data_IF_261323255060
#
_entry.id   IF_261323255060
#
_cell.length_a   1.000
_cell.length_b   1.000
_cell.length_c   1.000
_cell.angle_alpha   90.00
_cell.angle_beta   90.00
_cell.angle_gamma   90.00
#
_symmetry.space_group_name_H-M   'P 1'
#
loop_
_entity.id
_entity.type
_entity.pdbx_description
1 polymer ?
#
# COMPACT_ATOMS: atom_id res chain seq x y z
N UNK A 1 21.57 -12.95 -3.78
CA UNK A 1 21.24 -13.66 -3.79
C UNK A 1 21.18 -14.35 -2.20
N UNK A 2 20.10 -13.97 -1.27
CA UNK A 2 21.06 -14.45 0.24
C UNK A 2 20.86 -16.19 0.08
N UNK A 3 21.90 -17.07 0.96
CA UNK A 3 22.12 -18.68 0.53
C UNK A 3 21.23 -18.86 1.46
N UNK A 4 20.83 -18.46 2.10
CA UNK A 4 19.60 -18.91 3.07
C UNK A 4 18.23 -18.35 3.05
N UNK A 5 17.10 -19.00 3.71
CA UNK A 5 15.77 -18.21 3.76
C UNK A 5 15.79 -17.33 4.77
N UNK A 6 15.36 -15.99 4.13
CA UNK A 6 14.91 -14.70 5.36
C UNK A 6 13.79 -14.79 5.84
N UNK A 7 13.92 -15.11 6.97
CA UNK A 7 12.35 -15.24 8.33
C UNK A 7 12.35 -13.85 8.57
N UNK A 8 10.99 -13.24 8.46
CA UNK A 8 10.56 -12.13 9.78
C UNK A 8 9.55 -12.81 10.01
N UNK A 9 9.44 -12.75 11.85
CA UNK A 9 9.00 -13.66 12.44
C UNK A 9 7.53 -12.65 12.76
N UNK A 10 6.97 -13.38 13.36
CA UNK A 10 5.37 -12.10 13.48
C UNK A 10 6.03 -11.23 14.60
N UNK A 11 5.35 -10.20 14.47
CA UNK A 11 5.78 -8.53 15.22
C UNK A 11 7.06 -8.64 15.32
N UNK A 12 8.12 -8.99 13.89
CA UNK A 12 9.52 -8.27 13.45
C UNK A 12 9.12 -7.58 12.51
N UNK A 13 9.83 -6.94 11.56
CA UNK A 13 10.24 -6.15 10.66
C UNK A 13 9.79 -4.75 11.00
N UNK A 14 10.41 -4.03 9.95
CA UNK A 14 10.33 -2.36 10.21
C UNK A 14 9.22 -1.55 9.96
N UNK A 15 8.63 -0.81 11.23
CA UNK A 15 7.53 0.14 11.52
C UNK A 15 7.85 1.14 10.79
N UNK A 16 6.75 1.79 9.99
CA UNK A 16 6.71 2.84 9.43
C UNK A 16 5.09 3.26 10.31
N UNK A 17 5.28 4.45 11.30
CA UNK A 17 4.33 4.69 12.30
C UNK A 17 3.73 5.97 10.98
N UNK A 18 2.15 5.94 10.47
CA UNK A 18 1.99 6.67 9.97
C UNK A 18 0.37 7.73 10.46
N UNK A 19 0.22 8.77 9.87
CA UNK A 19 -1.07 9.39 10.19
C UNK A 19 -2.52 8.39 10.33
N UNK A 20 -2.42 7.43 8.91
CA UNK A 20 -3.56 6.65 8.91
C UNK A 20 -2.92 5.13 9.59
N UNK A 21 -2.18 5.15 10.32
CA UNK A 21 -1.94 3.68 10.95
C UNK A 21 -0.89 3.74 11.33
N UNK A 22 -0.31 2.23 10.28
CA UNK A 22 1.53 1.62 10.77
C UNK A 22 1.30 0.88 9.67
N UNK A 23 2.90 1.03 8.62
CA UNK A 23 3.15 0.20 7.61
C UNK A 23 4.16 -1.03 8.28
N UNK A 24 4.46 -2.09 8.13
CA UNK A 24 5.58 -3.07 8.33
C UNK A 24 6.10 -3.46 7.08
N UNK A 25 7.41 -2.95 6.48
CA UNK A 25 8.45 -3.70 5.91
C UNK A 25 8.39 -5.36 6.17
N UNK A 26 7.84 -6.21 5.59
CA UNK A 26 8.09 -7.66 5.79
C UNK A 26 8.91 -8.38 5.09
N UNK A 27 9.05 -8.28 3.72
CA UNK A 27 9.83 -8.74 3.09
C UNK A 27 10.78 -7.41 1.76
N UNK A 28 11.89 -7.78 1.49
CA UNK A 28 12.68 -6.37 0.71
C UNK A 28 13.11 -6.63 -0.35
N UNK A 29 13.19 -5.41 -1.50
CA UNK A 29 13.84 -5.77 -2.73
C UNK A 29 15.21 -6.92 -2.28
N UNK A 30 15.76 -6.13 -1.45
CA UNK A 30 17.27 -6.97 -1.11
C UNK A 30 17.10 -8.34 -0.67
N UNK A 31 16.46 -9.02 -0.02
CA UNK A 31 15.82 -10.21 0.01
C UNK A 31 15.61 -11.15 -1.27
N UNK A 32 14.93 -10.47 -2.03
CA UNK A 32 14.25 -11.13 -3.11
C UNK A 32 15.36 -11.05 -4.75
N UNK A 33 16.36 -10.12 -3.94
CA UNK A 33 17.24 -9.60 -4.80
C UNK A 33 16.19 -8.73 -6.31
N UNK A 34 15.03 -8.19 -5.96
CA UNK A 34 14.52 -7.00 -6.31
C UNK A 34 13.44 -7.59 -7.04
N UNK A 35 13.12 -8.79 -6.95
CA UNK A 35 11.79 -9.63 -7.57
C UNK A 35 10.46 -9.15 -6.66
N UNK A 36 10.70 -8.82 -5.71
CA UNK A 36 9.10 -8.53 -4.94
C UNK A 36 9.57 -7.88 -3.45
N UNK A 37 8.73 -6.97 -3.09
CA UNK A 37 8.67 -6.54 -1.66
C UNK A 37 7.62 -6.53 -1.11
N UNK A 38 7.56 -7.00 0.21
CA UNK A 38 5.60 -7.29 1.06
C UNK A 38 6.11 -6.38 1.89
N UNK A 39 4.60 -5.78 2.49
CA UNK A 39 4.60 -4.73 3.78
C UNK A 39 3.23 -5.09 3.79
N UNK A 40 3.18 -5.16 5.45
CA UNK A 40 1.93 -4.87 6.19
C UNK A 40 1.39 -3.34 5.76
N UNK A 41 0.10 -3.22 6.01
CA UNK A 41 -0.56 -2.49 7.24
C UNK A 41 -1.13 -2.56 7.78
N UNK A 42 -1.70 -1.96 8.46
CA UNK A 42 -2.76 -1.45 9.64
C UNK A 42 -3.40 -0.07 9.12
N UNK A 43 -4.69 0.14 8.53
CA UNK A 43 -5.43 1.03 8.59
C UNK A 43 -7.05 1.35 9.67
N UNK A 44 -6.26 2.28 10.77
CA UNK A 44 -7.38 3.23 11.49
C UNK A 44 -8.61 3.08 11.19
N UNK A 45 -9.79 3.48 11.79
CA UNK A 45 -10.97 3.17 11.56
C UNK A 45 -10.81 4.97 10.44
N UNK A 46 -11.98 5.33 9.97
CA UNK A 46 -11.47 6.09 8.81
C UNK A 46 -10.81 6.67 8.22
N UNK A 47 -9.63 5.53 7.89
CA UNK A 47 -8.35 6.17 7.53
C UNK A 47 -8.45 5.76 5.95
N UNK A 48 -8.07 7.38 5.49
CA UNK A 48 -7.35 7.18 3.95
C UNK A 48 -6.17 6.63 3.58
N UNK A 49 -6.07 4.98 3.36
CA UNK A 49 -4.75 4.20 2.95
C UNK A 49 -4.10 5.34 2.28
N UNK A 50 -4.30 5.04 1.18
CA UNK A 50 -3.50 6.06 -0.12
C UNK A 50 -5.16 6.91 -1.07
N UNK A 51 -4.64 8.23 -1.42
CA UNK A 51 -5.46 8.48 -2.41
C UNK A 51 -5.02 7.99 -3.64
N UNK A 52 -6.09 8.00 -4.58
CA UNK A 52 -5.76 7.88 -5.88
C UNK A 52 -4.72 8.20 -6.64
N UNK A 53 -3.90 6.90 -7.07
CA UNK A 53 -2.85 7.40 -7.65
C UNK A 53 -2.67 5.89 -8.66
N UNK A 54 -1.92 6.07 -9.61
CA UNK A 54 -1.08 4.91 -10.76
C UNK A 54 0.00 4.66 -10.76
N UNK A 55 0.36 3.27 -10.42
CA UNK A 55 1.90 2.98 -11.01
C UNK A 55 2.45 2.68 -12.09
N UNK A 56 3.36 2.52 -12.86
CA UNK A 56 3.61 2.37 -14.21
C UNK A 56 4.89 2.17 -13.43
N UNK A 57 5.79 1.61 -13.11
CA UNK A 57 6.94 1.06 -12.32
C UNK A 57 6.70 -0.08 -11.88
N UNK A 58 5.68 -0.60 -11.22
CA UNK A 58 5.50 -2.26 -10.32
C UNK A 58 3.47 -2.14 -10.26
N UNK A 59 3.51 -3.36 -10.54
CA UNK A 59 2.32 -3.69 -10.17
C UNK A 59 2.20 -3.96 -8.65
N UNK A 60 0.61 -3.80 -7.72
CA UNK A 60 0.43 -4.36 -6.32
C UNK A 60 -0.67 -4.83 -6.61
N UNK A 61 -0.66 -5.70 -5.19
CA UNK A 61 -1.36 -6.43 -4.57
C UNK A 61 -1.74 -6.68 -3.96
N UNK A 62 -3.22 -6.79 -3.14
CA UNK A 62 -3.62 -6.49 -1.80
C UNK A 62 -3.88 -7.99 -1.10
N UNK A 63 -3.64 -8.26 -0.47
CA UNK A 63 -4.34 -9.32 0.34
C UNK A 63 -5.01 -9.27 1.66
N UNK A 64 -6.09 -9.70 2.11
CA UNK A 64 -7.06 -8.51 3.32
C UNK A 64 -6.71 -9.94 4.25
N UNK A 65 -6.59 -9.55 5.41
CA UNK A 65 -6.37 -10.53 6.63
C UNK A 65 -7.14 -9.92 7.52
N UNK A 66 -7.71 -8.94 7.98
CA UNK A 66 -8.89 -8.81 9.09
C UNK A 66 -9.53 -7.25 8.65
N UNK A 67 -10.93 -6.67 8.64
CA UNK A 67 -11.49 -5.74 8.59
C UNK A 67 -12.03 -5.21 7.28
N UNK A 68 -12.12 -4.15 6.95
CA UNK A 68 -12.82 -3.89 5.39
C UNK A 68 -11.88 -2.86 5.04
N UNK A 69 -12.06 -2.80 3.77
CA UNK A 69 -11.44 -2.13 2.88
C UNK A 69 -11.61 -1.70 1.38
N UNK A 70 -12.03 -0.58 1.36
CA UNK A 70 -12.79 0.13 0.16
C UNK A 70 -11.52 0.28 -0.91
N UNK A 71 -11.81 0.08 -2.03
CA UNK A 71 -11.13 0.11 -3.34
C UNK A 71 -11.80 0.88 -4.26
N UNK A 72 -11.05 1.92 -4.53
CA UNK A 72 -11.89 2.85 -5.93
C UNK A 72 -11.30 2.20 -7.46
N UNK A 73 -11.94 1.67 -8.34
CA UNK A 73 -10.98 1.81 -9.62
C UNK A 73 -11.88 2.11 -10.83
N UNK A 74 -11.29 2.96 -11.58
CA UNK A 74 -12.09 3.43 -13.01
C UNK A 74 -12.77 2.03 -13.69
N UNK A 75 -12.94 0.83 -13.91
CA UNK A 75 -13.80 -0.03 -14.58
C UNK A 75 -12.82 -0.86 -13.84
N UNK A 76 -14.18 -2.21 -13.83
CA UNK A 76 -14.71 -3.66 -13.66
C UNK A 76 -15.38 -4.48 -12.97
N UNK A 77 -15.80 -5.64 -13.22
CA UNK A 77 -16.71 -6.16 -13.24
C UNK A 77 -17.79 -6.76 -12.39
N UNK A 78 -17.28 -6.36 -10.64
CA UNK A 78 -17.78 -6.35 -9.49
C UNK A 78 -18.61 -5.31 -9.38
N UNK A 79 -19.99 -5.45 -9.00
CA UNK A 79 -20.89 -4.40 -8.98
C UNK A 79 -20.31 -3.29 -8.05
N UNK A 80 -20.30 -2.37 -8.98
CA UNK A 80 -19.64 -0.89 -8.30
C UNK A 80 -20.56 -0.08 -7.50
N UNK A 81 -20.23 -0.32 -6.30
CA UNK A 81 -21.23 0.44 -5.01
C UNK A 81 -21.38 2.27 -5.33
N UNK A 82 -22.37 2.98 -5.52
CA UNK A 82 -22.67 4.08 -5.67
C UNK A 82 -21.50 4.74 -5.54
N UNK A 83 -20.80 5.36 -6.51
CA UNK A 83 -19.46 6.27 -6.57
C UNK A 83 -18.06 5.57 -7.56
N UNK A 84 -18.09 4.20 -7.61
CA UNK A 84 -16.93 3.78 -8.31
C UNK A 84 -15.59 2.56 -7.38
N UNK A 85 -16.47 2.23 -6.06
CA UNK A 85 -15.75 1.66 -5.40
C UNK A 85 -16.36 0.01 -5.10
N UNK A 86 -15.64 -0.75 -4.34
CA UNK A 86 -15.57 -2.32 -3.87
C UNK A 86 -15.07 -2.48 -2.15
N UNK A 87 -15.87 -3.25 -1.89
CA UNK A 87 -15.43 -3.25 -0.09
C UNK A 87 -15.17 -4.89 -0.41
N UNK A 88 -13.74 -4.87 0.23
CA UNK A 88 -13.03 -6.15 0.36
C UNK A 88 -12.67 -6.36 1.89
N UNK A 89 -12.91 -7.57 2.28
CA UNK A 89 -13.14 -7.92 3.32
C UNK A 89 -12.44 -9.28 3.96
N UNK A 90 -11.94 -9.83 4.77
CA UNK A 90 -11.16 -11.17 5.15
C UNK A 90 -10.99 -12.18 3.87
N UNK A 91 -9.69 -12.82 3.66
CA UNK A 91 -10.09 -13.39 2.74
C UNK A 91 -9.55 -13.27 1.39
N UNK A 92 -10.42 -11.76 0.55
CA UNK A 92 -10.40 -11.63 0.02
C UNK A 92 -8.96 -11.11 -0.86
N UNK A 93 -8.48 -10.35 -2.16
CA UNK A 93 -7.88 -9.97 -2.54
C UNK A 93 -7.60 -9.15 -3.52
N UNK A 94 -7.22 -8.30 -4.35
CA UNK A 94 -7.34 -7.15 -5.03
C UNK A 94 -5.73 -7.27 -5.78
N UNK A 95 -5.67 -7.24 -7.24
CA UNK A 95 -4.64 -6.99 -8.03
C UNK A 95 -4.93 -6.31 -9.11
N UNK A 96 -3.23 -5.08 -8.65
CA UNK A 96 -3.54 -4.05 -9.65
C UNK A 96 -2.43 -3.64 -10.32
N UNK A 97 -2.53 -4.24 -11.87
CA UNK A 97 -1.48 -3.58 -12.93
C UNK A 97 -1.12 -2.43 -13.27
N UNK A 98 -0.22 -2.63 -13.89
CA UNK A 98 0.80 -1.53 -13.94
C UNK A 98 0.02 -0.51 -14.89
N UNK A 99 -0.09 1.00 -15.15
CA UNK A 99 -0.98 1.58 -15.42
C UNK A 99 -2.41 1.71 -15.18
N UNK A 100 -2.94 1.04 -14.13
CA UNK A 100 -4.29 1.33 -14.05
C UNK A 100 -4.69 2.11 -12.68
N UNK A 101 -5.37 2.70 -12.24
CA UNK A 101 -5.73 3.83 -11.23
C UNK A 101 -6.25 2.54 -10.53
N UNK A 102 -6.13 3.36 -8.94
CA UNK A 102 -6.79 2.86 -7.79
C UNK A 102 -6.37 4.12 -6.32
N UNK A 103 -7.48 3.80 -5.61
CA UNK A 103 -7.06 4.35 -4.18
C UNK A 103 -7.75 3.51 -3.40
N UNK A 104 -7.25 3.91 -2.20
CA UNK A 104 -8.04 2.84 -0.97
C UNK A 104 -8.29 3.52 0.20
N UNK A 105 -8.80 2.78 1.18
CA UNK A 105 -9.14 3.57 1.94
C UNK A 105 -10.32 2.44 3.34
N UNK A 106 -10.01 2.86 4.54
CA UNK A 106 -10.88 1.93 6.07
C UNK A 106 -12.28 3.18 5.92
N UNK A 107 -13.70 2.72 5.79
CA UNK A 107 -14.72 3.40 5.63
C UNK A 107 -14.89 3.02 7.35
N UNK A 108 -14.65 1.97 7.83
CA UNK A 108 -15.57 1.45 8.96
C UNK A 108 -14.70 2.22 10.10
N UNK A 109 -15.69 1.52 10.98
CA UNK A 109 -15.46 2.05 12.49
C UNK A 109 -14.76 1.14 13.50
N UNK A 110 -13.93 0.05 12.66
CA UNK A 110 -13.00 -1.02 12.94
C UNK A 110 -11.95 -0.73 12.08
N UNK A 111 -10.37 -1.17 13.06
CA UNK A 111 -9.05 -1.56 11.88
C UNK A 111 -9.64 -2.45 11.19
N UNK A 112 -8.19 -1.95 9.81
CA UNK A 112 -8.77 -3.44 8.90
C UNK A 112 -6.88 -3.34 8.85
N UNK A 113 -6.72 -4.71 8.48
CA UNK A 113 -5.32 -4.89 8.30
C UNK A 113 -5.25 -5.79 6.86
N UNK A 114 -4.06 -5.60 6.19
CA UNK A 114 -3.77 -6.18 4.32
C UNK A 114 -2.47 -5.92 4.25
N UNK A 115 -1.99 -7.30 3.47
CA UNK A 115 -0.83 -7.18 2.87
C UNK A 115 -0.80 -6.67 1.88
N UNK A 116 0.36 -5.94 1.11
CA UNK A 116 0.17 -5.31 0.04
C UNK A 116 1.77 -5.87 -0.35
N UNK A 117 1.52 -6.74 -1.52
CA UNK A 117 3.18 -7.22 -2.56
C UNK A 117 3.05 -5.99 -3.58
N UNK A 118 4.11 -5.41 -3.75
CA UNK A 118 5.10 -4.70 -5.15
C UNK A 118 5.78 -5.66 -6.07
N UNK A 119 5.69 -5.67 -7.21
CA UNK A 119 6.71 -6.63 -8.35
C UNK A 119 6.85 -5.84 -9.45
N UNK A 120 8.24 -5.36 -10.30
CA UNK A 120 9.26 -5.33 -9.46
C UNK A 120 9.69 -4.84 -7.95
N UNK A 121 10.25 -5.28 -6.85
CA UNK A 121 10.34 -4.65 -5.73
C UNK A 121 10.95 -3.17 -6.00
N UNK A 122 11.24 -2.45 -4.70
CA UNK A 122 11.37 -1.27 -5.30
C UNK A 122 10.51 -0.27 -4.57
N UNK A 123 9.32 -0.24 -4.10
CA UNK A 123 8.51 0.31 -3.96
C UNK A 123 8.64 0.69 -2.47
N UNK A 124 8.78 0.29 -1.71
CA UNK A 124 8.86 0.03 0.04
C UNK A 124 9.72 1.29 0.11
N UNK A 125 10.64 1.88 -0.82
CA UNK A 125 11.48 2.90 0.37
C UNK A 125 10.83 4.37 -0.04
N UNK A 126 9.31 4.05 -1.25
CA UNK A 126 8.26 4.93 -0.64
C UNK A 126 8.30 5.61 0.77
N UNK A 127 7.43 4.51 1.21
CA UNK A 127 7.02 4.23 2.21
C UNK A 127 8.43 5.00 3.57
N UNK A 128 9.69 4.11 3.33
CA UNK A 128 10.05 4.30 4.10
C UNK A 128 10.77 6.46 4.57
N UNK A 129 10.95 6.68 2.93
CA UNK A 129 10.91 8.20 3.15
C UNK A 129 9.71 8.81 3.54
N UNK A 130 8.81 8.72 3.07
CA UNK A 130 7.88 8.99 3.75
C UNK A 130 7.73 8.77 5.22
N UNK A 131 7.73 8.05 5.88
CA UNK A 131 7.54 7.97 7.04
C UNK A 131 8.66 8.41 7.72
N UNK A 132 10.42 8.72 7.40
CA UNK A 132 11.25 9.43 8.12
C UNK A 132 10.38 10.97 7.83
N UNK A 133 10.15 11.49 6.60
CA UNK A 133 9.85 13.10 6.60
C UNK A 133 8.48 12.87 7.77
N UNK A 134 7.47 12.30 8.02
CA UNK A 134 6.71 12.00 9.34
C UNK A 134 7.55 12.26 10.27
N UNK A 135 8.45 11.30 10.70
CA UNK A 135 9.29 11.07 12.14
C UNK A 135 9.82 12.37 12.18
N UNK A 136 10.29 13.13 11.40
CA UNK A 136 11.12 14.68 11.64
C UNK A 136 9.96 15.89 11.88
N UNK A 137 8.52 15.50 11.33
CA UNK A 137 7.39 16.40 11.72
C UNK A 137 7.17 17.12 10.97
N UNK A 138 7.29 16.55 9.88
CA UNK A 138 7.39 17.21 7.84
C UNK A 138 5.67 16.61 8.00
N UNK A 139 4.97 17.95 7.57
CA UNK A 139 3.34 17.36 7.11
C UNK A 139 3.53 17.03 6.05
N UNK A 140 3.07 15.45 5.50
CA UNK A 140 2.56 14.72 4.54
C UNK A 140 2.03 15.27 3.54
N UNK A 141 1.90 16.22 3.33
CA UNK A 141 1.26 17.19 2.44
C UNK A 141 0.92 16.45 0.56
N UNK A 142 -0.45 16.69 -0.30
CA UNK A 142 -0.57 15.81 -1.32
C UNK A 142 1.05 16.05 -1.95
N UNK A 143 1.45 17.32 -2.00
CA UNK A 143 2.46 18.06 -2.90
C UNK A 143 3.61 17.03 -2.89
N UNK A 144 3.85 16.78 -1.43
CA UNK A 144 5.43 15.96 -0.95
C UNK A 144 5.00 14.52 -1.12
N UNK A 145 3.93 13.76 -1.18
CA UNK A 145 3.46 12.57 -1.20
C UNK A 145 3.80 12.53 -2.86
N UNK A 146 3.13 13.02 -3.72
CA UNK A 146 3.37 12.90 -4.82
C UNK A 146 5.11 12.68 -5.55
N UNK A 147 5.73 14.40 -5.10
CA UNK A 147 6.69 14.14 -5.27
C UNK A 147 7.88 13.14 -4.36
N UNK A 148 7.48 12.14 -3.50
CA UNK A 148 7.76 11.03 -3.25
C UNK A 148 7.09 9.70 -4.51
N UNK A 149 6.26 10.05 -4.67
CA UNK A 149 5.49 8.61 -5.42
C UNK A 149 6.46 8.86 -6.63
N UNK A 150 6.91 10.09 -7.36
CA UNK A 150 7.03 10.33 -8.39
C UNK A 150 8.78 9.30 -9.02
N UNK A 151 10.04 9.65 -7.54
CA UNK A 151 10.36 8.63 -8.14
C UNK A 151 10.55 7.47 -7.95
N UNK A 152 9.28 6.62 -7.69
CA UNK A 152 9.05 5.08 -8.19
C UNK A 152 7.94 5.23 -9.13
N UNK A 153 8.11 6.39 -10.00
CA UNK A 153 7.36 6.22 -11.47
C UNK A 153 5.65 6.18 -11.09
N UNK A 154 5.30 6.83 -9.72
CA UNK A 154 4.03 6.64 -9.57
C UNK A 154 3.31 7.93 -9.72
N UNK A 155 2.14 7.85 -9.99
CA UNK A 155 1.19 8.91 -10.19
C UNK A 155 0.17 9.62 -9.72
N UNK A 156 -0.53 10.46 -9.15
CA UNK A 156 -1.55 10.87 -8.97
C UNK A 156 -2.33 10.97 -9.65
N UNK A 157 -3.65 10.16 -9.63
CA UNK A 157 -5.20 10.03 -10.49
C UNK A 157 -5.84 10.90 -9.58
N UNK A 158 -7.03 11.19 -10.85
CA UNK A 158 -8.47 11.29 -10.83
C UNK A 158 -9.10 9.78 -11.33
N UNK A 159 -10.04 9.71 -10.40
CA UNK A 159 -11.11 8.34 -10.32
C UNK A 159 -12.42 8.96 -10.83
#
# INVERSE_FOLDING_TARGET
MTSFPNIVASGSGEDFPMPFGVLTLRITGEQTAGALSVVDAVLNPGALGAAPHIHHGHEEYFLIGSGLVTFDTPTGPVEIGPGGSVEIGPGGSVAVPRGQAHGFRNLADEPAHLTMLFTPAGYENYFRTAAEAFASGEPLTPELLNALRAHHQTVPATL
#
